data_IF_931298823519
#
_entry.id   IF_931298823519
#
_cell.length_a   1.000
_cell.length_b   1.000
_cell.length_c   1.000
_cell.angle_alpha   90.00
_cell.angle_beta   90.00
_cell.angle_gamma   90.00
#
_symmetry.space_group_name_H-M   'P 1'
#
loop_
_entity.id
_entity.type
_entity.pdbx_description
1 polymer ?
#
# COMPACT_ATOMS: atom_id res chain seq x y z
N UNK A 1 -11.66 -17.52 -7.73
CA UNK A 1 -10.69 -16.93 -7.20
C UNK A 1 -11.23 -15.14 -7.02
N UNK A 2 -11.41 -14.67 -5.31
CA UNK A 2 -11.75 -13.26 -5.08
C UNK A 2 -11.08 -12.36 -5.42
N UNK A 3 -11.04 -11.47 -6.23
CA UNK A 3 -10.59 -10.54 -6.17
C UNK A 3 -10.82 -9.15 -5.47
N UNK A 4 -9.43 -8.82 -4.39
CA UNK A 4 -9.28 -8.03 -3.13
C UNK A 4 -8.98 -6.65 -3.51
N UNK A 5 -9.53 -5.70 -3.46
CA UNK A 5 -9.74 -4.10 -3.28
C UNK A 5 -9.30 -3.99 -1.74
N UNK A 6 -7.58 -3.72 -1.65
CA UNK A 6 -6.91 -3.02 -0.34
C UNK A 6 -7.29 -1.60 -0.38
N UNK A 7 -7.51 -1.09 0.64
CA UNK A 7 -7.53 0.16 0.97
C UNK A 7 -5.98 0.56 1.88
N UNK A 8 -5.72 2.06 2.30
CA UNK A 8 -4.41 2.36 2.81
C UNK A 8 -4.46 1.18 3.86
N UNK A 9 -5.47 1.34 4.74
CA UNK A 9 -5.31 1.00 5.83
C UNK A 9 -5.17 -1.24 5.88
N UNK A 10 -6.16 -1.55 5.35
CA UNK A 10 -5.51 -2.93 5.07
C UNK A 10 -4.15 -2.84 4.51
N UNK A 11 -3.41 -2.48 3.27
CA UNK A 11 -2.12 -2.69 2.83
C UNK A 11 -1.59 -2.55 3.75
N UNK A 12 -1.16 -1.25 5.11
CA UNK A 12 -0.61 -1.52 5.93
C UNK A 12 -0.31 -2.47 7.02
N UNK A 13 -1.77 -3.13 7.20
CA UNK A 13 -1.99 -4.05 8.35
C UNK A 13 -1.44 -5.58 7.46
N UNK A 14 -1.24 -6.00 6.27
CA UNK A 14 -1.32 -6.92 5.28
C UNK A 14 -0.72 -6.98 3.97
N UNK A 15 0.78 -6.80 3.92
CA UNK A 15 0.99 -6.22 2.59
C UNK A 15 1.97 -7.81 2.69
N UNK A 16 1.51 -8.84 2.83
CA UNK A 16 2.62 -9.84 2.72
C UNK A 16 2.18 -10.30 1.38
N UNK A 17 1.21 -10.19 0.76
CA UNK A 17 0.67 -10.85 -0.87
C UNK A 17 0.13 -9.87 -1.21
N UNK A 18 0.00 -9.49 -1.93
CA UNK A 18 -0.49 -8.32 -2.99
C UNK A 18 -0.45 -8.34 -4.06
N UNK A 19 -0.21 -9.44 -4.73
CA UNK A 19 0.21 -9.85 -6.29
C UNK A 19 -1.45 -10.24 -6.59
N UNK A 20 -2.29 -10.59 -6.30
CA UNK A 20 -3.71 -10.73 -6.67
C UNK A 20 -4.83 -9.75 -5.97
N UNK A 21 -4.47 -8.68 -5.60
CA UNK A 21 -4.99 -7.40 -5.28
C UNK A 21 -5.58 -6.34 -5.92
N UNK A 22 -6.15 -5.86 -5.89
CA UNK A 22 -6.46 -4.20 -6.61
C UNK A 22 -6.29 -3.15 -5.94
N UNK A 23 -5.23 -2.24 -6.21
CA UNK A 23 -4.90 -1.04 -5.20
C UNK A 23 -5.47 0.37 -6.30
N UNK A 24 -6.12 1.09 -5.30
CA UNK A 24 -6.45 2.54 -6.54
C UNK A 24 -5.45 3.60 -6.31
N UNK A 25 -4.87 4.06 -7.75
CA UNK A 25 -4.07 5.76 -7.55
C UNK A 25 -3.95 5.81 -6.53
N UNK A 26 -5.72 6.72 -5.63
CA UNK A 26 -5.55 6.99 -4.33
C UNK A 26 -4.88 6.62 -3.60
N UNK A 27 -5.01 5.52 -3.08
CA UNK A 27 -4.55 4.39 -2.34
C UNK A 27 -3.02 4.44 -2.39
N UNK A 28 -2.51 4.49 -3.53
CA UNK A 28 -0.80 4.38 -3.66
C UNK A 28 -0.32 5.97 -3.57
N UNK A 29 -1.42 6.89 -4.02
CA UNK A 29 -1.07 8.39 -3.34
C UNK A 29 -0.94 8.53 -1.85
N UNK A 30 -2.15 8.11 -0.93
CA UNK A 30 -1.96 8.15 0.48
C UNK A 30 -0.54 7.31 1.04
N UNK A 31 -0.34 6.47 0.98
CA UNK A 31 0.90 5.48 1.17
C UNK A 31 2.19 6.42 0.97
N UNK A 32 2.40 7.40 0.20
CA UNK A 32 3.16 7.50 -0.61
C UNK A 32 3.22 9.10 0.56
N UNK A 33 2.67 9.69 0.47
CA UNK A 33 2.33 10.56 1.14
C UNK A 33 2.80 10.38 3.11
N UNK A 34 2.55 9.37 3.47
CA UNK A 34 2.49 8.72 4.69
C UNK A 34 3.50 8.66 4.99
N UNK A 35 4.86 7.85 3.97
CA UNK A 35 6.31 7.44 4.00
C UNK A 35 6.75 8.93 3.98
N UNK A 36 5.96 9.75 3.35
CA UNK A 36 7.58 11.22 3.31
C UNK A 36 6.77 12.12 4.70
N UNK A 37 6.06 11.59 5.48
CA UNK A 37 5.28 12.50 6.11
C UNK A 37 5.75 12.56 7.43
N UNK A 38 6.34 13.59 8.23
CA UNK A 38 6.67 14.17 9.35
C UNK A 38 6.01 13.71 10.42
N UNK A 39 4.54 13.48 10.41
CA UNK A 39 3.75 14.31 11.42
C UNK A 39 3.09 12.35 11.93
N UNK A 40 3.81 11.33 11.33
CA UNK A 40 3.47 10.04 11.47
C UNK A 40 4.04 9.57 12.33
N UNK A 41 3.72 8.25 12.90
CA UNK A 41 4.57 7.90 13.78
C UNK A 41 5.64 6.96 13.01
N UNK A 42 7.31 6.61 13.41
CA UNK A 42 7.63 5.63 12.47
C UNK A 42 7.44 4.25 12.14
N UNK A 43 6.69 4.10 12.91
CA UNK A 43 6.27 2.92 12.67
C UNK A 43 5.16 2.29 11.50
N UNK A 44 4.51 3.43 11.24
CA UNK A 44 3.56 3.60 10.28
C UNK A 44 4.13 3.91 8.85
N UNK A 45 5.13 4.75 9.28
CA UNK A 45 6.08 5.65 8.26
C UNK A 45 6.22 4.01 7.32
N UNK A 46 7.23 3.24 8.09
CA UNK A 46 7.86 2.36 8.14
C UNK A 46 6.64 1.11 7.18
N UNK A 47 6.16 0.81 8.04
CA UNK A 47 4.43 0.39 7.00
C UNK A 47 4.36 0.76 6.08
N UNK A 48 4.12 1.59 5.53
CA UNK A 48 3.94 2.33 4.52
C UNK A 48 4.81 2.48 3.55
N UNK A 49 6.28 2.46 3.91
CA UNK A 49 7.32 2.22 2.99
C UNK A 49 7.75 0.56 2.47
N UNK A 50 7.44 -0.40 3.29
CA UNK A 50 7.60 -1.84 2.97
C UNK A 50 6.06 -1.97 2.04
N UNK A 51 5.01 -1.08 2.62
CA UNK A 51 4.20 -1.59 1.67
C UNK A 51 4.21 -1.03 0.35
N UNK A 52 4.47 0.25 -0.44
CA UNK A 52 5.17 0.43 -1.63
C UNK A 52 6.15 -0.07 -1.97
N UNK A 53 7.00 -0.13 -1.44
CA UNK A 53 8.35 -1.28 -2.11
C UNK A 53 7.60 -2.75 -2.81
N UNK A 54 6.23 -3.31 -1.95
CA UNK A 54 5.70 -4.18 -2.00
C UNK A 54 5.31 -4.35 -3.46
N UNK A 55 4.38 -3.50 -3.92
CA UNK A 55 3.63 -2.79 -4.70
C UNK A 55 4.63 -2.84 -6.28
N UNK A 56 5.65 -2.14 -5.78
CA UNK A 56 6.49 -1.93 -6.74
C UNK A 56 7.18 -3.26 -7.77
N UNK A 57 7.16 -4.52 -6.34
CA UNK A 57 8.20 -5.46 -6.54
C UNK A 57 6.63 -6.38 -7.02
N UNK A 58 5.66 -6.70 -6.85
CA UNK A 58 4.60 -7.36 -6.97
C UNK A 58 3.99 -7.09 -8.20
N UNK A 59 3.62 -5.91 -8.13
CA UNK A 59 3.17 -5.05 -9.40
C UNK A 59 1.62 -5.45 -9.73
N UNK A 60 1.23 -5.27 -8.29
CA UNK A 60 -0.70 -5.70 -8.54
C UNK A 60 -0.88 -4.41 -9.64
N UNK A 61 -2.49 -5.05 -9.83
CA UNK A 61 -3.04 -3.76 -10.72
C UNK A 61 -3.34 -2.56 -9.97
N UNK A 62 -3.06 -1.62 -10.53
CA UNK A 62 -3.33 -0.22 -9.72
C UNK A 62 -4.75 0.42 -11.01
N UNK A 63 -5.45 0.88 -9.98
CA UNK A 63 -6.37 1.47 -10.55
C UNK A 63 -6.89 2.98 -10.52
N UNK A 64 -7.30 3.64 -11.46
CA UNK A 64 -7.07 5.19 -11.78
C UNK A 64 -8.48 5.30 -11.29
#
# INVERSE_FOLDING_TARGET
MAIRFYDTNAIISDCTDISNVIISSKTLDELENIKSSSHKDNDIKYKARVAVRAIREQKPEIVV
#
